data_IF_035286290970
#
_entry.id   IF_035286290970
#
_cell.length_a   1.000
_cell.length_b   1.000
_cell.length_c   1.000
_cell.angle_alpha   90.00
_cell.angle_beta   90.00
_cell.angle_gamma   90.00
#
_symmetry.space_group_name_H-M   'P 1'
#
loop_
_entity.id
_entity.type
_entity.pdbx_description
1 polymer ?
#
# COMPACT_ATOMS: atom_id res chain seq x y z
N UNK A 1 62.95 6.06 17.30
CA UNK A 1 62.05 5.52 18.36
C UNK A 1 60.85 6.67 17.64
N UNK A 2 59.91 6.12 16.44
CA UNK A 2 58.73 6.83 16.37
C UNK A 2 58.52 5.84 15.46
N UNK A 3 57.44 4.70 15.89
CA UNK A 3 56.45 3.81 14.40
C UNK A 3 55.07 4.08 15.26
N UNK A 4 54.04 4.83 14.18
CA UNK A 4 52.32 4.33 14.31
C UNK A 4 51.49 4.77 15.20
N UNK A 5 50.34 5.64 14.59
CA UNK A 5 49.27 5.95 15.21
C UNK A 5 48.89 6.27 13.77
N UNK A 6 48.57 5.74 12.73
CA UNK A 6 47.80 6.35 11.89
C UNK A 6 46.79 4.45 10.85
N UNK A 7 45.95 4.01 11.64
CA UNK A 7 45.10 2.54 10.97
C UNK A 7 44.03 2.14 11.75
N UNK A 8 43.27 3.60 12.02
CA UNK A 8 42.01 2.81 12.98
C UNK A 8 41.13 4.20 12.16
N UNK A 9 41.30 4.94 11.46
CA UNK A 9 39.98 5.43 10.14
C UNK A 9 39.41 4.68 9.20
N UNK A 10 40.37 4.24 8.46
CA UNK A 10 39.71 3.01 7.10
C UNK A 10 38.97 1.81 7.29
N UNK A 11 39.09 1.37 9.11
CA UNK A 11 38.12 0.03 9.00
C UNK A 11 36.82 0.85 9.41
N UNK A 12 36.24 1.72 9.54
CA UNK A 12 35.01 2.52 10.01
C UNK A 12 34.56 2.84 8.45
N UNK A 13 34.54 3.46 7.34
CA UNK A 13 33.94 3.89 6.11
C UNK A 13 33.57 2.58 5.38
N UNK A 14 34.54 1.30 5.76
CA UNK A 14 34.20 0.20 4.73
C UNK A 14 33.25 -0.73 5.29
N UNK A 15 32.51 -0.75 6.55
CA UNK A 15 31.72 -1.62 7.47
C UNK A 15 30.60 -0.24 7.01
N UNK A 16 30.72 0.69 7.48
CA UNK A 16 29.34 1.21 6.59
C UNK A 16 29.01 1.70 4.81
N UNK A 17 29.40 1.59 3.94
CA UNK A 17 29.51 1.44 2.79
C UNK A 17 28.75 0.18 2.78
N UNK A 18 29.63 -1.32 3.52
CA UNK A 18 28.93 -2.67 2.85
C UNK A 18 27.65 -2.70 3.73
N UNK A 19 27.06 -1.67 5.00
CA UNK A 19 26.32 -2.21 5.76
C UNK A 19 24.87 -1.29 4.88
N UNK A 20 25.35 -0.21 3.96
CA UNK A 20 24.23 0.42 2.90
C UNK A 20 23.97 -0.25 2.01
N UNK A 21 25.06 -1.05 1.60
CA UNK A 21 24.49 -1.61 0.14
C UNK A 21 23.68 -2.64 0.38
N UNK A 22 23.91 -3.81 1.88
CA UNK A 22 22.88 -4.62 2.30
C UNK A 22 21.82 -4.46 2.55
N UNK A 23 21.75 -3.15 2.91
CA UNK A 23 20.14 -2.71 3.21
C UNK A 23 19.32 -2.66 1.81
N UNK A 24 20.01 -1.85 1.10
CA UNK A 24 19.75 -1.74 -0.28
C UNK A 24 19.14 -2.65 -0.43
N UNK A 25 20.26 -3.78 -1.19
CA UNK A 25 19.97 -5.24 -1.31
C UNK A 25 18.66 -5.24 -1.20
N UNK A 26 17.77 -5.59 0.47
CA UNK A 26 16.89 -5.84 1.67
C UNK A 26 15.96 -5.28 0.80
N UNK A 27 16.11 -3.98 0.59
CA UNK A 27 15.23 -3.48 0.29
C UNK A 27 14.41 -3.61 -1.25
N UNK A 28 15.23 -3.74 -1.96
CA UNK A 28 14.61 -4.28 -3.03
C UNK A 28 14.05 -5.28 -3.40
N UNK A 29 14.18 -6.18 -2.42
CA UNK A 29 13.82 -7.66 -2.31
C UNK A 29 12.26 -7.75 -1.74
N UNK A 30 11.68 -6.35 -1.06
CA UNK A 30 10.98 -6.25 -0.26
C UNK A 30 9.35 -5.98 -0.87
N UNK A 31 7.96 -7.27 -0.81
CA UNK A 31 7.08 -7.45 -1.08
C UNK A 31 6.44 -8.94 -0.68
N UNK A 32 5.68 -9.24 -1.33
CA UNK A 32 4.42 -10.44 -0.97
C UNK A 32 4.68 -10.98 -2.85
N UNK A 33 4.79 -12.03 -3.27
CA UNK A 33 4.91 -13.00 -4.33
C UNK A 33 3.85 -13.94 -4.28
N UNK A 34 3.07 -14.19 -5.32
CA UNK A 34 2.67 -15.50 -5.11
C UNK A 34 2.64 -15.81 -6.81
N UNK A 35 2.27 -17.16 -6.97
CA UNK A 35 2.38 -17.87 -8.01
C UNK A 35 2.20 -19.51 -7.57
N UNK A 36 1.92 -19.86 -9.45
CA UNK A 36 1.81 -21.27 -8.91
C UNK A 36 2.84 -22.10 -10.21
N UNK A 37 3.72 -23.28 -10.02
CA UNK A 37 4.09 -24.23 -10.75
C UNK A 37 3.28 -25.14 -11.43
N UNK A 38 3.04 -24.96 -12.59
CA UNK A 38 2.15 -26.27 -13.16
C UNK A 38 2.99 -27.53 -13.19
N UNK A 39 1.99 -28.26 -13.82
CA UNK A 39 2.71 -29.57 -14.27
C UNK A 39 4.14 -29.82 -14.71
N UNK A 40 4.98 -30.57 -14.00
CA UNK A 40 5.11 -32.09 -13.47
C UNK A 40 4.37 -31.67 -11.95
N UNK A 41 4.58 -30.32 -10.98
CA UNK A 41 5.06 -30.77 -9.75
C UNK A 41 3.58 -29.98 -9.17
N UNK A 42 3.16 -29.21 -9.85
CA UNK A 42 1.42 -28.80 -9.57
C UNK A 42 1.32 -28.03 -8.35
N UNK A 43 2.44 -27.13 -7.56
CA UNK A 43 2.77 -26.37 -6.31
C UNK A 43 2.61 -24.59 -6.84
N UNK A 44 2.01 -24.43 -5.59
CA UNK A 44 1.91 -22.70 -4.93
C UNK A 44 2.35 -22.34 -4.15
N UNK A 45 2.96 -20.97 -4.52
CA UNK A 45 4.14 -20.42 -3.36
C UNK A 45 3.03 -18.91 -3.25
N UNK A 46 3.52 -18.80 -1.83
CA UNK A 46 3.49 -17.95 -1.31
C UNK A 46 4.86 -17.23 -0.57
N UNK A 47 5.23 -15.61 -0.85
CA UNK A 47 6.16 -15.63 -0.47
C UNK A 47 6.05 -14.20 -0.10
N UNK A 48 6.96 -13.97 1.24
CA UNK A 48 6.50 -12.54 1.76
C UNK A 48 8.20 -12.40 2.59
N UNK A 49 8.93 -11.21 2.20
CA UNK A 49 9.87 -10.14 2.01
C UNK A 49 10.17 -9.42 2.87
N UNK A 50 10.60 -9.14 4.42
CA UNK A 50 10.24 -7.74 4.55
C UNK A 50 11.67 -7.20 5.16
N UNK A 51 12.52 -7.03 4.49
CA UNK A 51 13.70 -6.43 5.17
C UNK A 51 14.70 -8.08 5.81
N UNK A 52 14.97 -8.07 6.53
CA UNK A 52 15.47 -9.25 7.07
C UNK A 52 14.60 -10.35 7.96
N UNK A 53 13.84 -10.74 6.89
CA UNK A 53 13.00 -11.44 8.20
C UNK A 53 11.53 -11.39 7.05
N UNK A 54 11.06 -13.38 6.84
CA UNK A 54 10.20 -12.88 6.12
C UNK A 54 9.09 -14.55 6.34
N UNK A 55 8.55 -14.95 5.16
CA UNK A 55 7.75 -16.59 5.57
C UNK A 55 7.59 -16.65 3.95
N UNK A 56 7.51 -17.96 3.34
CA UNK A 56 6.96 -18.51 2.29
C UNK A 56 6.09 -19.78 2.82
N UNK A 57 5.02 -19.79 2.37
CA UNK A 57 3.79 -21.12 2.10
C UNK A 57 3.72 -21.57 0.95
N UNK A 58 4.30 -22.72 1.13
CA UNK A 58 4.55 -24.07 -0.32
C UNK A 58 3.17 -24.72 0.20
N UNK A 59 2.63 -24.52 -0.82
CA UNK A 59 1.32 -26.26 -1.42
C UNK A 59 1.98 -27.22 -2.22
N UNK A 60 2.60 -28.62 -2.25
CA UNK A 60 3.19 -29.11 -2.92
C UNK A 60 2.52 -30.57 -2.88
N UNK A 61 1.99 -30.96 -3.67
CA UNK A 61 1.51 -32.50 -3.81
C UNK A 61 2.55 -33.46 -3.02
N UNK A 62 2.34 -34.48 -2.74
CA UNK A 62 3.07 -35.69 -1.67
C UNK A 62 2.94 -36.59 -2.51
N UNK A 63 4.06 -37.32 -3.32
CA UNK A 63 3.78 -38.30 -4.00
C UNK A 63 3.21 -39.52 -3.61
N UNK A 64 1.97 -40.12 -4.03
CA UNK A 64 1.52 -41.38 -3.82
C UNK A 64 0.08 -41.10 -2.81
N UNK A 65 0.68 -40.09 -2.20
CA UNK A 65 -0.79 -39.29 -1.60
C UNK A 65 -1.61 -38.71 -2.28
N UNK A 66 -3.45 -38.34 -1.92
CA UNK A 66 -4.31 -37.75 -2.21
C UNK A 66 -4.15 -36.17 -1.95
N UNK A 67 -3.15 -36.19 -0.76
CA UNK A 67 -3.21 -34.91 -0.03
C UNK A 67 -1.60 -33.86 -0.41
N UNK A 68 -2.08 -32.88 -0.74
CA UNK A 68 -1.10 -32.04 -0.41
C UNK A 68 -0.30 -31.95 0.72
N UNK A 69 1.11 -31.26 0.84
CA UNK A 69 1.53 -31.03 2.32
C UNK A 69 1.42 -29.30 2.18
N UNK A 70 0.78 -28.12 2.61
CA UNK A 70 0.82 -27.38 2.94
C UNK A 70 1.98 -27.08 4.37
N UNK A 71 3.28 -26.45 3.92
CA UNK A 71 4.84 -26.38 4.66
C UNK A 71 4.67 -24.77 4.64
N UNK A 72 5.21 -24.31 5.48
CA UNK A 72 5.22 -22.80 5.74
C UNK A 72 6.44 -22.63 6.86
N UNK A 73 7.08 -21.85 6.06
CA UNK A 73 8.58 -21.80 7.11
C UNK A 73 8.93 -20.31 7.01
N UNK A 74 9.32 -19.89 8.02
CA UNK A 74 9.86 -18.70 8.39
C UNK A 74 11.45 -18.11 8.74
N UNK A 75 11.47 -17.36 7.89
CA UNK A 75 12.77 -17.19 7.07
C UNK A 75 13.40 -15.73 7.96
N UNK A 76 14.75 -16.13 7.90
CA UNK A 76 16.03 -15.09 7.93
C UNK A 76 16.82 -15.04 6.62
N UNK A 77 16.42 -13.65 6.29
CA UNK A 77 16.78 -12.79 5.15
C UNK A 77 18.54 -12.19 5.22
N UNK A 78 19.17 -12.65 4.38
CA UNK A 78 20.32 -11.75 4.27
C UNK A 78 20.75 -11.57 2.62
N UNK A 79 21.43 -10.57 2.28
CA UNK A 79 21.68 -10.31 1.25
C UNK A 79 21.92 -11.36 -0.13
N UNK A 80 21.11 -11.53 -0.56
CA UNK A 80 21.08 -12.86 -1.97
C UNK A 80 20.20 -14.31 -1.34
N UNK A 81 20.55 -14.25 0.00
CA UNK A 81 19.73 -15.76 0.22
C UNK A 81 18.80 -15.60 1.62
N UNK A 82 18.14 -16.62 1.89
CA UNK A 82 17.17 -17.29 2.97
C UNK A 82 17.59 -18.27 3.91
N UNK A 83 17.67 -18.26 4.59
CA UNK A 83 17.07 -19.88 5.25
C UNK A 83 15.66 -19.90 6.27
N UNK A 84 14.82 -21.00 5.91
CA UNK A 84 13.92 -20.94 6.38
C UNK A 84 13.51 -22.25 7.40
N UNK A 85 13.09 -21.94 8.67
CA UNK A 85 12.49 -23.12 9.54
C UNK A 85 11.72 -23.11 9.63
N UNK A 86 10.56 -24.50 9.60
CA UNK A 86 9.62 -25.16 9.55
C UNK A 86 8.57 -24.51 10.50
N UNK A 87 7.83 -23.86 10.43
CA UNK A 87 6.55 -23.52 11.11
C UNK A 87 5.76 -24.75 12.10
N UNK A 88 5.15 -24.67 12.79
CA UNK A 88 4.75 -25.64 13.32
C UNK A 88 3.07 -26.01 13.33
N UNK A 89 2.44 -25.15 12.00
CA UNK A 89 1.52 -24.76 11.52
C UNK A 89 1.79 -25.80 10.09
N UNK A 90 2.40 -26.29 9.85
CA UNK A 90 2.36 -27.18 9.23
C UNK A 90 2.20 -28.64 8.53
N UNK A 91 1.98 -29.34 7.36
CA UNK A 91 0.91 -30.56 7.60
C UNK A 91 2.25 -31.87 7.31
N UNK A 92 2.26 -33.01 7.50
CA UNK A 92 3.18 -33.92 7.39
C UNK A 92 4.01 -34.14 5.89
N UNK A 93 5.30 -33.74 6.00
CA UNK A 93 5.92 -34.13 4.67
C UNK A 93 7.02 -32.75 4.31
N UNK A 94 6.78 -32.05 5.08
CA UNK A 94 7.50 -30.33 5.08
C UNK A 94 8.94 -31.18 5.60
N UNK A 95 10.19 -30.52 4.93
CA UNK A 95 11.30 -30.57 5.26
C UNK A 95 11.48 -29.25 6.37
N UNK A 96 11.91 -30.11 7.68
CA UNK A 96 12.64 -29.03 8.98
C UNK A 96 13.03 -27.67 8.66
N UNK A 97 14.01 -27.57 7.74
CA UNK A 97 14.46 -26.35 6.74
C UNK A 97 14.80 -26.51 5.41
N UNK A 98 15.40 -25.40 5.36
CA UNK A 98 15.02 -24.66 3.66
C UNK A 98 16.39 -23.89 3.49
N UNK A 99 17.29 -23.78 2.28
CA UNK A 99 17.96 -22.85 1.82
C UNK A 99 17.59 -22.30 1.03
N UNK A 100 17.22 -21.10 0.13
CA UNK A 100 17.25 -20.48 -0.79
C UNK A 100 18.35 -19.17 -1.13
N UNK A 101 18.14 -19.09 -2.66
CA UNK A 101 18.52 -18.36 -2.97
C UNK A 101 17.43 -17.23 -3.47
N UNK A 102 17.62 -15.82 -3.78
CA UNK A 102 16.89 -14.83 -4.23
C UNK A 102 17.41 -14.02 -5.24
N UNK A 103 17.11 -13.66 -6.00
CA UNK A 103 16.76 -12.60 -7.25
C UNK A 103 15.91 -11.62 -7.63
N UNK A 104 16.06 -10.27 -7.76
CA UNK A 104 15.12 -9.79 -8.69
C UNK A 104 15.14 -9.92 -10.07
N UNK A 105 14.41 -10.23 -11.20
CA UNK A 105 14.64 -10.23 -12.35
C UNK A 105 14.39 -9.05 -13.05
N UNK A 106 13.67 -7.64 -12.38
CA UNK A 106 13.59 -6.14 -12.62
C UNK A 106 12.32 -6.59 -13.61
N UNK A 107 10.89 -7.61 -13.70
CA UNK A 107 10.41 -7.64 -14.49
C UNK A 107 8.86 -7.83 -13.53
N UNK A 108 9.01 -7.28 -12.36
CA UNK A 108 8.03 -7.75 -11.21
C UNK A 108 7.97 -9.06 -10.80
N UNK A 109 8.99 -9.79 -10.62
CA UNK A 109 9.53 -11.28 -10.64
C UNK A 109 10.36 -11.13 -9.81
N UNK A 110 10.34 -12.14 -8.67
CA UNK A 110 10.98 -12.88 -8.05
C UNK A 110 11.61 -14.06 -7.85
N UNK A 111 12.88 -14.58 -8.46
CA UNK A 111 12.95 -15.52 -8.83
C UNK A 111 14.07 -16.25 -7.25
N UNK A 112 13.29 -17.70 -7.20
CA UNK A 112 13.76 -18.59 -5.89
C UNK A 112 14.52 -19.62 -6.79
N UNK A 113 15.67 -19.74 -5.78
CA UNK A 113 16.79 -21.01 -6.54
C UNK A 113 16.96 -21.98 -5.01
N UNK A 114 16.27 -23.39 -5.11
CA UNK A 114 16.58 -23.50 -4.44
C UNK A 114 17.71 -24.53 -4.02
N UNK A 115 18.60 -23.67 -2.91
CA UNK A 115 20.21 -24.31 -2.63
C UNK A 115 20.65 -25.77 -2.13
N UNK A 116 19.78 -26.14 -0.91
CA UNK A 116 19.82 -27.10 -0.37
C UNK A 116 17.66 -27.55 0.34
N UNK A 117 17.85 -28.72 0.13
CA UNK A 117 16.42 -29.69 0.55
C UNK A 117 15.92 -30.59 -0.03
N UNK A 118 15.12 -31.70 0.48
CA UNK A 118 14.17 -32.62 0.13
C UNK A 118 13.11 -32.19 -0.69
N UNK A 119 12.82 -30.95 -0.60
CA UNK A 119 11.89 -30.32 -0.97
C UNK A 119 12.58 -29.77 -2.85
N UNK A 120 12.99 -29.98 -3.20
CA UNK A 120 13.82 -30.07 -4.42
C UNK A 120 13.94 -31.01 -4.83
N UNK A 121 13.38 -32.59 -4.14
CA UNK A 121 13.15 -33.67 -4.61
C UNK A 121 11.50 -33.49 -4.65
N UNK A 122 10.73 -33.58 -3.97
CA UNK A 122 9.15 -33.12 -4.09
C UNK A 122 8.80 -32.16 -5.13
N UNK A 123 9.50 -31.06 -5.60
CA UNK A 123 9.21 -30.29 -6.85
C UNK A 123 9.95 -31.34 -7.91
N UNK A 124 10.14 -32.71 -8.14
CA UNK A 124 10.66 -33.09 -9.43
C UNK A 124 12.05 -32.34 -9.75
N UNK A 125 12.82 -32.31 -9.08
CA UNK A 125 14.15 -31.58 -9.58
C UNK A 125 14.22 -30.36 -9.92
N UNK A 126 12.88 -29.35 -9.71
CA UNK A 126 12.94 -28.15 -10.11
C UNK A 126 13.98 -27.20 -9.44
N UNK A 127 15.00 -26.42 -9.60
CA UNK A 127 16.13 -25.60 -8.61
C UNK A 127 15.86 -24.29 -9.16
N UNK A 128 14.99 -23.74 -9.81
CA UNK A 128 14.82 -22.41 -9.91
C UNK A 128 13.31 -22.03 -10.20
N UNK A 129 12.16 -21.21 -9.58
CA UNK A 129 11.10 -20.58 -9.86
C UNK A 129 11.11 -19.32 -9.88
N UNK A 130 10.26 -18.67 -10.71
CA UNK A 130 10.02 -16.88 -11.02
C UNK A 130 8.68 -17.29 -10.43
N UNK A 131 8.26 -16.30 -9.46
CA UNK A 131 7.17 -15.91 -8.59
C UNK A 131 6.89 -14.36 -8.58
N UNK A 132 5.20 -14.20 -9.43
CA UNK A 132 5.31 -12.69 -9.76
C UNK A 132 4.93 -12.16 -8.79
N UNK A 133 5.21 -10.49 -8.72
CA UNK A 133 4.78 -10.00 -7.16
C UNK A 133 3.29 -9.89 -7.73
N UNK A 134 2.44 -9.73 -6.23
CA UNK A 134 1.74 -9.14 -5.64
C UNK A 134 1.42 -7.76 -5.26
N UNK A 135 2.22 -7.86 -4.18
CA UNK A 135 2.29 -5.93 -3.81
C UNK A 135 3.80 -5.83 -3.52
N UNK A 136 4.39 -4.56 -3.31
CA UNK A 136 5.77 -3.92 -3.16
C UNK A 136 5.76 -2.66 -3.00
N UNK A 137 6.51 -1.83 -2.43
CA UNK A 137 6.54 -0.57 -1.87
C UNK A 137 6.53 -0.13 -3.48
N UNK A 138 6.43 1.25 -3.97
CA UNK A 138 6.33 1.61 -4.74
C UNK A 138 8.37 2.19 -4.88
N UNK A 139 8.63 1.92 -6.43
CA UNK A 139 9.99 1.84 -5.96
C UNK A 139 10.17 3.96 -6.66
N UNK A 140 11.37 4.15 -6.61
CA UNK A 140 12.02 5.68 -6.28
C UNK A 140 11.30 6.36 -7.59
N UNK A 141 11.44 5.28 -8.84
CA UNK A 141 11.62 6.01 -10.50
C UNK A 141 10.43 5.66 -10.62
N UNK A 142 9.12 5.09 -9.82
CA UNK A 142 8.46 5.25 -10.01
C UNK A 142 7.10 6.01 -9.62
N UNK A 143 7.83 7.24 -8.37
CA UNK A 143 6.97 8.03 -8.10
C UNK A 143 7.18 9.03 -8.68
N UNK A 144 6.07 10.14 -9.94
CA UNK A 144 6.44 10.91 -10.42
C UNK A 144 6.96 12.22 -9.92
N UNK A 145 7.65 12.84 -10.13
CA UNK A 145 8.40 14.22 -10.03
C UNK A 145 7.56 15.45 -10.40
N UNK A 146 7.26 16.09 -8.98
CA UNK A 146 6.77 17.10 -9.33
C UNK A 146 5.12 17.26 -9.70
N UNK A 147 4.38 15.51 -9.68
CA UNK A 147 2.98 16.16 -9.64
C UNK A 147 2.42 16.61 -8.45
N UNK A 148 1.53 17.49 -8.51
CA UNK A 148 0.54 18.14 -8.18
C UNK A 148 -1.03 17.61 -7.83
N UNK A 149 -0.99 17.45 -6.78
CA UNK A 149 -2.72 16.26 -6.40
C UNK A 149 -3.92 17.26 -6.34
N UNK A 150 -4.99 16.86 -7.29
CA UNK A 150 -6.07 18.02 -7.44
C UNK A 150 -6.11 18.43 -5.57
N UNK A 151 -7.05 19.69 -5.49
CA UNK A 151 -7.35 20.04 -4.31
C UNK A 151 -8.48 20.20 -4.31
N UNK A 152 -9.53 20.12 -2.55
CA UNK A 152 -10.80 20.78 -2.45
C UNK A 152 -10.61 21.78 -1.65
N UNK A 153 -10.41 23.28 -1.92
CA UNK A 153 -10.81 24.31 -1.38
C UNK A 153 -9.37 24.18 -1.56
N UNK A 154 -8.61 24.32 -1.71
CA UNK A 154 -7.06 24.38 -1.74
C UNK A 154 -6.17 23.44 -0.90
N UNK A 155 -7.01 22.38 -0.46
CA UNK A 155 -6.48 21.42 0.36
C UNK A 155 -6.48 20.19 -0.44
N UNK A 156 -4.87 19.56 -0.38
CA UNK A 156 -4.67 18.35 -1.65
C UNK A 156 -4.09 17.42 -0.71
N UNK A 157 -3.79 15.89 -1.00
CA UNK A 157 -3.41 14.82 -0.47
C UNK A 157 -1.88 15.41 -0.67
N UNK A 158 -0.86 14.94 0.20
CA UNK A 158 0.97 15.83 0.58
C UNK A 158 0.92 16.73 1.56
N UNK A 159 -0.27 16.91 1.81
CA UNK A 159 0.05 18.15 3.14
C UNK A 159 -0.46 17.80 4.47
N UNK A 160 0.20 18.94 5.01
CA UNK A 160 0.41 18.29 6.28
C UNK A 160 -1.15 19.16 7.33
N UNK A 161 -1.47 18.53 8.74
CA UNK A 161 -2.38 18.80 9.46
C UNK A 161 -2.05 20.55 9.56
N UNK A 162 -0.91 21.36 9.81
CA UNK A 162 -0.88 22.85 10.13
C UNK A 162 -0.73 23.59 8.43
N UNK A 163 -0.73 22.97 7.74
CA UNK A 163 -1.25 23.73 6.34
C UNK A 163 -2.79 23.73 5.96
N UNK A 164 -3.17 22.57 6.08
CA UNK A 164 -4.32 22.45 5.93
C UNK A 164 -5.43 23.25 6.90
N UNK A 165 -4.89 23.48 7.75
CA UNK A 165 -5.34 24.09 9.17
C UNK A 165 -5.65 25.88 8.62
N UNK A 166 -4.56 26.30 8.43
CA UNK A 166 -4.37 27.31 8.10
C UNK A 166 -5.21 27.90 6.89
N UNK A 167 -5.43 26.88 6.01
CA UNK A 167 -6.49 26.78 4.34
C UNK A 167 -7.89 27.15 5.01
N UNK A 168 -8.06 26.00 5.87
CA UNK A 168 -9.89 25.68 6.52
C UNK A 168 -10.22 26.90 6.74
N UNK A 169 -9.17 27.27 8.23
CA UNK A 169 -9.50 28.24 9.26
C UNK A 169 -9.68 29.73 8.69
N UNK A 170 -8.80 29.92 7.11
CA UNK A 170 -9.58 31.65 6.81
C UNK A 170 -10.41 30.99 5.81
N UNK A 171 -10.94 29.94 5.78
CA UNK A 171 -12.50 29.78 4.86
C UNK A 171 -13.23 29.79 5.72
N UNK A 172 -13.13 29.84 7.31
CA UNK A 172 -15.01 30.18 8.06
C UNK A 172 -14.34 28.40 8.52
N UNK A 173 -14.05 27.63 7.94
CA UNK A 173 -14.20 26.29 8.88
C UNK A 173 -13.85 26.50 9.94
N UNK A 174 -14.44 24.98 11.39
CA UNK A 174 -13.87 24.75 12.44
C UNK A 174 -13.53 23.44 12.31
N UNK A 175 -12.38 23.39 13.08
CA UNK A 175 -11.87 22.06 13.43
C UNK A 175 -12.80 21.43 14.38
N UNK A 176 -13.25 19.55 14.31
CA UNK A 176 -14.61 18.66 14.95
C UNK A 176 -13.44 17.83 15.32
N UNK A 177 -13.70 17.55 16.98
CA UNK A 177 -12.95 16.33 17.81
C UNK A 177 -12.26 15.13 16.37
N UNK A 178 -11.24 15.41 16.33
CA UNK A 178 -10.23 14.17 15.54
C UNK A 178 -10.71 12.56 16.01
N UNK A 179 -11.00 11.98 14.79
CA UNK A 179 -11.07 10.42 14.90
C UNK A 179 -9.76 9.68 14.56
N UNK A 180 -9.14 9.22 16.12
CA UNK A 180 -8.22 7.96 16.01
C UNK A 180 -8.46 6.71 15.74
N UNK A 181 -7.78 5.79 15.15
CA UNK A 181 -7.76 4.97 14.98
C UNK A 181 -6.76 4.31 15.41
N UNK A 182 -6.66 3.44 16.29
CA UNK A 182 -5.24 2.74 16.43
C UNK A 182 -5.34 1.12 16.44
N UNK A 183 -3.84 0.97 15.30
CA UNK A 183 -3.42 -0.82 14.88
C UNK A 183 -2.53 -1.03 15.71
N UNK A 184 -1.89 -2.27 15.32
CA UNK A 184 -1.00 -2.87 15.90
C UNK A 184 0.26 -2.04 15.29
N UNK A 185 0.60 -0.67 16.79
CA UNK A 185 2.05 -0.42 16.29
C UNK A 185 1.81 0.60 15.67
N UNK A 186 0.49 1.08 15.11
CA UNK A 186 0.77 2.75 14.60
C UNK A 186 -0.90 3.14 14.95
N UNK A 187 -0.84 4.54 14.77
CA UNK A 187 -1.74 5.44 14.87
C UNK A 187 -2.91 6.15 13.31
N UNK A 188 -3.66 6.20 13.12
CA UNK A 188 -4.68 7.06 12.00
C UNK A 188 -5.18 8.17 12.74
N UNK A 189 -4.87 9.50 12.41
CA UNK A 189 -5.96 10.50 12.37
C UNK A 189 -7.00 10.96 11.15
N UNK A 190 -8.22 11.01 11.34
CA UNK A 190 -9.17 11.59 10.31
C UNK A 190 -9.47 12.96 10.88
N UNK A 191 -9.60 13.95 10.41
CA UNK A 191 -9.80 15.00 10.85
C UNK A 191 -10.97 15.38 9.91
N UNK A 192 -12.36 16.32 10.59
CA UNK A 192 -13.19 16.62 10.15
C UNK A 192 -13.42 18.35 10.49
N UNK A 193 -13.47 19.15 9.33
CA UNK A 193 -13.33 20.63 9.48
C UNK A 193 -15.00 20.91 9.13
N UNK A 194 -15.69 21.98 9.74
CA UNK A 194 -17.20 22.21 9.74
C UNK A 194 -17.04 23.43 9.53
N UNK A 195 -18.00 24.11 8.45
CA UNK A 195 -18.84 25.52 8.76
C UNK A 195 -20.01 25.17 8.34
N UNK A 196 -21.03 25.81 9.02
CA UNK A 196 -22.52 25.92 9.48
C UNK A 196 -23.16 27.13 9.46
N UNK A 197 -23.92 27.17 8.31
CA UNK A 197 -24.71 28.28 7.79
C UNK A 197 -25.52 28.36 7.60
N UNK A 198 -26.67 28.17 8.89
CA UNK A 198 -28.01 27.99 9.07
C UNK A 198 -28.36 26.38 9.09
N UNK A 199 -28.84 26.20 7.66
CA UNK A 199 -29.86 24.68 7.43
C UNK A 199 -28.92 24.27 6.25
N UNK A 200 -27.61 24.99 6.09
CA UNK A 200 -26.20 24.83 5.25
C UNK A 200 -25.67 23.90 6.11
N UNK A 201 -24.78 22.65 5.33
CA UNK A 201 -23.89 22.31 6.56
C UNK A 201 -22.96 21.83 5.38
N UNK A 202 -21.74 22.37 5.50
CA UNK A 202 -20.27 22.25 4.71
C UNK A 202 -19.51 21.60 5.63
N UNK A 203 -18.87 20.57 5.18
CA UNK A 203 -17.65 19.60 6.15
C UNK A 203 -16.62 19.44 4.93
N UNK A 204 -15.37 19.48 5.31
CA UNK A 204 -14.52 19.00 4.52
C UNK A 204 -13.52 17.51 5.33
N UNK A 205 -13.29 16.78 5.35
CA UNK A 205 -12.64 15.55 5.94
C UNK A 205 -11.47 15.23 5.23
N UNK A 206 -10.25 14.90 5.90
CA UNK A 206 -8.94 14.84 5.81
C UNK A 206 -8.63 13.55 6.84
N UNK A 207 -8.18 12.29 5.42
CA UNK A 207 -7.60 11.34 5.84
C UNK A 207 -6.04 11.00 5.79
N UNK A 208 -4.75 11.34 7.18
CA UNK A 208 -3.94 11.15 7.07
C UNK A 208 -3.02 9.44 6.86
N UNK A 209 -1.77 9.86 6.69
CA UNK A 209 -0.90 8.65 6.78
C UNK A 209 -0.85 8.44 8.20
N UNK A 210 -0.76 6.72 8.47
CA UNK A 210 -0.36 6.18 10.05
C UNK A 210 0.67 7.01 10.24
N UNK A 211 0.86 7.39 11.31
CA UNK A 211 1.94 7.44 12.36
C UNK A 211 2.40 5.87 12.50
N UNK A 212 3.63 5.41 12.06
CA UNK A 212 3.63 3.97 12.50
C UNK A 212 5.03 4.77 13.70
N UNK A 213 4.55 3.86 15.11
CA UNK A 213 6.12 3.69 15.92
C UNK A 213 7.58 3.34 15.11
N UNK A 214 8.70 4.21 15.56
CA UNK A 214 9.54 4.42 15.07
C UNK A 214 10.05 4.50 14.02
N UNK A 215 9.45 5.44 13.22
CA UNK A 215 9.59 5.58 11.83
C UNK A 215 9.86 6.67 11.57
N UNK A 216 8.99 7.82 12.88
CA UNK A 216 9.31 9.22 12.87
C UNK A 216 8.80 10.16 11.45
N UNK A 217 8.03 9.51 10.51
CA UNK A 217 7.75 10.02 9.56
C UNK A 217 6.08 10.96 9.71
N UNK A 218 6.23 12.51 9.29
CA UNK A 218 5.14 13.15 9.46
C UNK A 218 3.96 12.75 9.08
N UNK A 219 2.98 12.44 9.62
CA UNK A 219 1.40 12.13 8.86
C UNK A 219 1.14 12.97 7.68
N UNK A 220 0.78 12.56 6.51
CA UNK A 220 0.45 13.60 5.48
C UNK A 220 -0.98 13.14 5.01
N UNK A 221 -1.66 13.90 4.53
CA UNK A 221 -3.18 13.84 4.20
C UNK A 221 -3.34 12.44 2.62
N UNK A 222 -3.52 11.87 2.51
CA UNK A 222 -3.52 10.82 1.57
C UNK A 222 -5.07 11.17 1.08
N UNK A 223 -6.20 11.51 2.15
CA UNK A 223 -7.49 11.89 1.19
C UNK A 223 -8.15 13.13 1.82
N UNK A 224 -8.83 13.81 0.57
CA UNK A 224 -9.42 15.16 1.15
C UNK A 224 -10.97 14.64 0.37
N UNK A 225 -11.55 14.81 1.37
CA UNK A 225 -13.34 14.40 1.39
C UNK A 225 -13.67 15.94 1.31
N UNK A 226 -15.12 16.28 0.77
CA UNK A 226 -16.05 17.46 0.94
C UNK A 226 -17.67 16.84 1.00
N UNK A 227 -18.21 16.78 1.73
CA UNK A 227 -19.79 17.21 1.63
C UNK A 227 -20.16 18.16 1.95
N UNK A 228 -21.00 18.42 1.04
CA UNK A 228 -21.94 20.22 1.28
C UNK A 228 -23.12 19.63 0.35
N UNK A 229 -24.29 20.10 2.36
CA UNK A 229 -26.12 19.83 1.72
C UNK A 229 -26.19 21.51 2.17
N UNK A 230 -26.80 21.58 0.48
CA UNK A 230 -27.13 22.87 0.31
C UNK A 230 -28.85 22.89 0.42
N UNK A 231 -29.19 24.15 0.58
CA UNK A 231 -30.25 24.46 0.43
C UNK A 231 -31.02 25.33 -0.80
N UNK A 232 -32.18 25.52 -0.79
CA UNK A 232 -32.82 26.66 -2.34
C UNK A 232 -32.75 27.88 -2.11
N UNK A 233 -32.06 28.62 -0.73
CA UNK A 233 -31.58 29.57 -0.56
C UNK A 233 -30.29 29.75 -0.97
N UNK A 234 -29.30 28.77 -1.29
CA UNK A 234 -27.86 28.65 -2.23
C UNK A 234 -28.12 28.77 -3.43
N UNK A 235 -28.99 28.79 -3.80
CA UNK A 235 -29.09 29.05 -5.04
C UNK A 235 -28.24 27.89 -6.71
N UNK A 236 -27.48 27.36 -6.05
CA UNK A 236 -26.69 26.87 -6.99
C UNK A 236 -27.66 25.78 -7.71
N UNK A 237 -27.18 25.64 -8.86
CA UNK A 237 -27.57 24.40 -9.77
C UNK A 237 -26.79 23.28 -9.77
N UNK A 238 -27.60 21.87 -10.52
CA UNK A 238 -26.61 20.30 -10.12
C UNK A 238 -25.59 20.90 -11.96
N UNK A 239 -26.01 21.83 -12.94
CA UNK A 239 -25.22 21.88 -13.52
C UNK A 239 -24.19 23.14 -13.66
N UNK A 240 -24.48 23.68 -12.64
CA UNK A 240 -23.17 24.99 -12.50
C UNK A 240 -22.21 24.24 -11.50
N UNK A 241 -22.44 23.48 -10.48
CA UNK A 241 -21.92 22.54 -10.23
C UNK A 241 -20.57 21.97 -10.96
N UNK A 242 -21.33 20.71 -12.31
CA UNK A 242 -20.75 20.50 -13.29
C UNK A 242 -20.25 21.15 -13.66
N UNK A 243 -20.03 22.35 -14.27
CA UNK A 243 -19.72 23.17 -15.29
C UNK A 243 -18.51 23.73 -14.39
N UNK A 244 -18.44 23.93 -13.07
CA UNK A 244 -17.19 24.55 -12.29
C UNK A 244 -16.32 23.30 -11.79
N UNK A 245 -16.71 22.10 -11.60
CA UNK A 245 -16.23 20.81 -11.34
C UNK A 245 -15.11 20.61 -12.53
N UNK A 246 -16.11 20.47 -13.71
CA UNK A 246 -15.22 20.26 -15.35
C UNK A 246 -14.53 21.84 -15.37
N UNK A 247 -14.70 22.83 -15.33
CA UNK A 247 -13.86 23.83 -15.31
C UNK A 247 -12.17 23.84 -14.06
N UNK A 248 -12.22 23.06 -12.98
CA UNK A 248 -11.22 22.90 -12.35
C UNK A 248 -10.48 21.62 -12.57
N UNK A 249 -11.13 20.63 -12.97
CA UNK A 249 -10.51 19.29 -13.21
C UNK A 249 -10.44 18.70 -15.11
N UNK A 250 -10.88 19.78 -15.63
CA UNK A 250 -11.26 19.31 -17.06
C UNK A 250 -12.40 18.22 -16.94
N UNK A 251 -12.56 17.58 -17.97
CA UNK A 251 -13.49 16.77 -18.62
C UNK A 251 -13.51 15.35 -17.86
N UNK A 252 -14.27 15.14 -17.10
CA UNK A 252 -14.07 13.61 -16.55
C UNK A 252 -14.08 12.48 -17.62
N UNK A 253 -12.94 11.38 -17.01
CA UNK A 253 -12.79 9.94 -17.42
C UNK A 253 -13.85 8.85 -18.15
N UNK A 254 -14.32 8.78 -19.18
CA UNK A 254 -15.25 8.09 -19.80
C UNK A 254 -16.76 7.84 -19.48
N UNK A 255 -17.74 7.27 -20.19
CA UNK A 255 -19.35 7.77 -20.14
C UNK A 255 -20.16 7.39 -19.17
N UNK A 256 -21.76 7.70 -19.19
CA UNK A 256 -21.90 8.89 -18.22
C UNK A 256 -23.15 7.40 -17.69
N UNK A 257 -22.67 6.63 -17.42
CA UNK A 257 -24.19 6.13 -16.64
C UNK A 257 -24.51 6.74 -15.58
N UNK A 258 -24.34 7.25 -14.52
CA UNK A 258 -24.63 8.62 -14.08
C UNK A 258 -23.88 9.85 -14.23
N UNK A 259 -24.53 10.72 -14.88
CA UNK A 259 -24.10 11.85 -14.98
C UNK A 259 -23.81 12.68 -13.78
N UNK A 260 -24.71 12.04 -12.89
CA UNK A 260 -24.22 12.64 -11.22
C UNK A 260 -23.05 12.51 -10.50
N UNK A 261 -22.32 11.82 -11.04
CA UNK A 261 -21.34 10.68 -10.30
C UNK A 261 -20.09 10.92 -11.59
N UNK A 262 -19.84 12.25 -11.79
CA UNK A 262 -18.05 12.80 -12.19
C UNK A 262 -17.07 12.11 -11.69
N UNK A 263 -16.17 10.86 -12.59
CA UNK A 263 -14.81 10.64 -11.48
C UNK A 263 -14.07 11.41 -13.02
N UNK A 264 -12.18 11.86 -12.05
CA UNK A 264 -11.39 12.02 -12.77
C UNK A 264 -10.10 10.93 -12.05
N UNK A 265 -9.14 10.94 -13.34
CA UNK A 265 -8.62 9.60 -13.16
C UNK A 265 -6.97 10.19 -13.69
N UNK A 266 -6.01 10.29 -12.87
CA UNK A 266 -4.28 10.66 -13.21
C UNK A 266 -3.57 9.19 -13.44
N UNK A 267 -2.78 9.67 -14.39
CA UNK A 267 -1.95 8.49 -14.50
C UNK A 267 -0.81 8.67 -14.04
N UNK A 268 0.09 7.80 -14.19
CA UNK A 268 1.35 8.19 -13.40
C UNK A 268 1.97 9.60 -13.83
N UNK A 269 1.81 9.43 -15.23
CA UNK A 269 2.20 11.41 -15.72
C UNK A 269 1.75 12.14 -15.29
N UNK A 270 0.77 12.41 -14.36
CA UNK A 270 -0.31 13.19 -14.24
C UNK A 270 -1.28 13.32 -15.37
N UNK A 271 -1.33 12.96 -16.30
CA UNK A 271 -1.93 13.36 -17.45
C UNK A 271 -3.55 12.70 -16.96
N UNK A 272 -4.44 12.55 -17.70
CA UNK A 272 -6.04 12.47 -17.57
C UNK A 272 -5.94 11.22 -19.15
N UNK A 273 -5.86 9.96 -18.93
CA UNK A 273 -5.77 8.41 -19.82
C UNK A 273 -7.68 8.55 -20.18
N UNK A 274 -7.86 8.68 -21.59
CA UNK A 274 -9.26 8.17 -22.08
C UNK A 274 -9.66 6.50 -21.70
N UNK A 275 -9.38 5.68 -20.29
CA UNK A 275 -9.84 5.32 -19.49
C UNK A 275 -11.11 4.84 -19.14
N UNK A 276 -11.65 3.50 -19.21
CA UNK A 276 -12.92 3.49 -18.48
C UNK A 276 -12.96 2.65 -17.12
N UNK A 277 -13.72 3.26 -16.13
CA UNK A 277 -13.70 2.97 -14.83
C UNK A 277 -13.43 1.80 -14.05
N UNK A 278 -13.96 0.69 -14.82
CA UNK A 278 -13.81 -0.86 -14.87
C UNK A 278 -12.53 -1.57 -15.42
N UNK A 279 -11.75 -0.80 -15.81
CA UNK A 279 -10.62 -0.89 -16.89
C UNK A 279 -9.38 0.01 -16.40
N UNK A 280 -9.28 0.24 -15.06
CA UNK A 280 -8.38 1.17 -14.03
C UNK A 280 -6.90 0.47 -14.33
N UNK A 281 -6.26 0.26 -15.33
CA UNK A 281 -5.05 0.25 -15.81
C UNK A 281 -4.35 1.09 -16.22
N UNK A 282 -3.90 2.21 -15.24
CA UNK A 282 -2.73 3.16 -15.61
C UNK A 282 -1.32 2.76 -15.56
N UNK A 283 -1.02 1.63 -15.75
CA UNK A 283 -0.28 0.80 -16.36
C UNK A 283 0.96 0.57 -15.25
N UNK A 284 2.33 0.22 -15.36
CA UNK A 284 3.91 -0.20 -14.90
C UNK A 284 3.49 -0.09 -13.63
N UNK A 285 3.01 -0.72 -12.87
CA UNK A 285 2.97 -0.94 -11.04
C UNK A 285 1.51 -2.06 -11.34
N UNK A 286 2.18 -2.93 -10.36
CA UNK A 286 0.97 -4.18 -9.93
C UNK A 286 -0.31 -4.16 -9.88
N UNK A 287 -0.70 -4.59 -10.24
CA UNK A 287 -2.58 -4.01 -10.34
C UNK A 287 -2.88 -4.17 -9.38
N UNK A 288 -2.70 -3.99 -7.88
CA UNK A 288 -3.37 -4.20 -6.66
C UNK A 288 -4.89 -3.60 -6.17
N UNK A 289 -5.60 -3.75 -5.04
CA UNK A 289 -6.59 -3.18 -5.06
C UNK A 289 -6.37 -3.29 -3.37
N UNK A 290 -6.76 -1.73 -2.74
CA UNK A 290 -6.46 -1.90 -1.43
C UNK A 290 -8.24 -2.13 -1.11
N UNK A 291 -8.46 -2.70 0.05
CA UNK A 291 -9.86 -2.80 0.85
C UNK A 291 -10.17 -1.31 0.95
N UNK A 292 -11.89 -0.98 0.26
CA UNK A 292 -12.24 0.25 0.50
C UNK A 292 -12.45 0.98 1.76
N UNK A 293 -12.73 -0.41 2.74
CA UNK A 293 -12.78 -0.15 4.44
C UNK A 293 -11.67 0.45 5.00
N UNK A 294 -10.39 0.41 4.36
CA UNK A 294 -9.03 1.24 4.73
C UNK A 294 -8.86 2.76 4.56
N UNK A 295 -9.86 3.14 3.94
CA UNK A 295 -9.72 4.46 3.30
C UNK A 295 -11.27 5.06 3.93
N UNK A 296 -11.92 4.72 4.35
CA UNK A 296 -12.72 5.76 4.95
C UNK A 296 -14.02 5.21 4.11
N UNK A 297 -15.31 6.01 4.70
CA UNK A 297 -16.53 5.74 3.99
C UNK A 297 -16.97 5.67 2.32
N UNK A 298 -15.30 5.28 1.67
CA UNK A 298 -15.51 5.13 0.18
C UNK A 298 -16.56 4.44 -0.18
N UNK A 299 -17.59 4.24 -1.31
CA UNK A 299 -18.17 2.92 -1.97
C UNK A 299 -17.48 2.27 -2.69
N UNK A 300 -16.13 2.61 -2.87
CA UNK A 300 -15.75 1.39 -3.77
C UNK A 300 -15.27 0.38 -3.04
N UNK A 301 -15.30 -1.03 -3.19
CA UNK A 301 -14.77 -2.06 -2.47
C UNK A 301 -13.81 -2.26 -2.59
N UNK A 302 -13.12 -2.25 -3.45
CA UNK A 302 -11.43 -1.96 -4.12
C UNK A 302 -11.17 -0.52 -4.52
N UNK A 303 -9.97 -0.54 -4.58
CA UNK A 303 -9.17 0.97 -4.70
C UNK A 303 -7.86 0.54 -5.63
N UNK A 304 -7.87 0.90 -6.90
CA UNK A 304 -6.92 0.53 -7.86
C UNK A 304 -5.74 1.35 -7.45
N UNK A 305 -4.55 0.99 -7.23
CA UNK A 305 -3.16 1.74 -7.40
C UNK A 305 -1.96 2.08 -7.91
N UNK A 306 -3.27 1.38 -9.30
CA UNK A 306 -1.78 1.23 -10.43
C UNK A 306 -1.89 2.71 -11.33
N UNK A 307 -2.53 3.68 -10.92
CA UNK A 307 -3.04 5.15 -11.23
C UNK A 307 -2.82 6.44 -10.11
N UNK A 308 -2.11 7.16 -10.43
CA UNK A 308 -2.02 8.42 -9.53
C UNK A 308 -2.62 8.75 -8.42
N UNK A 309 -3.62 9.31 -9.04
CA UNK A 309 -4.80 10.09 -8.13
C UNK A 309 -6.13 10.06 -8.87
N UNK A 310 -6.93 10.00 -7.97
CA UNK A 310 -8.91 9.87 -8.22
C UNK A 310 -9.49 11.45 -7.51
N UNK A 311 -10.52 11.69 -8.21
CA UNK A 311 -11.44 12.89 -8.03
C UNK A 311 -12.69 12.04 -7.93
N UNK A 312 -13.69 12.03 -7.35
CA UNK A 312 -14.86 11.08 -7.33
C UNK A 312 -15.80 12.65 -7.06
N UNK A 313 -16.83 12.69 -7.59
CA UNK A 313 -18.12 13.77 -7.06
C UNK A 313 -19.37 12.42 -7.32
N UNK A 314 -19.95 13.58 -6.30
CA UNK A 314 -21.87 12.93 -6.79
C UNK A 314 -22.57 14.38 -6.11
N UNK A 315 -23.41 14.57 -7.36
CA UNK A 315 -24.20 15.38 -6.86
C UNK A 315 -25.48 15.44 -7.18
N UNK A 316 -26.41 15.44 -6.09
CA UNK A 316 -27.25 15.19 -6.35
C UNK A 316 -28.34 16.52 -6.43
N UNK A 317 -29.40 16.17 -7.03
CA UNK A 317 -30.56 17.55 -7.49
C UNK A 317 -31.36 17.57 -5.79
N UNK A 318 -32.16 18.51 -5.50
CA UNK A 318 -32.72 18.94 -4.35
C UNK A 318 -34.19 18.29 -4.51
N UNK A 319 -34.40 17.93 -3.32
CA UNK A 319 -35.68 16.93 -3.76
C UNK A 319 -37.36 17.52 -4.19
N UNK A 320 -37.27 19.35 -4.21
CA UNK A 320 -38.26 19.97 -4.93
C UNK A 320 -38.17 20.36 -6.50
N UNK A 321 -37.39 18.98 -7.05
CA UNK A 321 -37.05 19.11 -8.34
C UNK A 321 -37.20 19.99 -9.18
N UNK A 322 -36.49 21.34 -8.91
CA UNK A 322 -35.98 22.80 -9.06
C UNK A 322 -34.71 23.11 -10.18
N UNK A 323 -34.25 21.86 -10.20
CA UNK A 323 -32.94 21.75 -10.75
C UNK A 323 -32.05 22.31 -9.90
N UNK A 324 -31.94 22.82 -9.01
CA UNK A 324 -30.83 23.48 -7.60
C UNK A 324 -30.33 21.69 -7.51
N UNK A 325 -29.12 22.02 -6.32
CA UNK A 325 -28.16 21.07 -6.37
C UNK A 325 -28.89 20.60 -4.85
N UNK A 326 -29.33 19.71 -4.28
CA UNK A 326 -29.58 19.41 -2.93
C UNK A 326 -28.04 18.99 -1.78
N UNK A 327 -26.85 18.36 -2.66
CA UNK A 327 -26.01 17.56 -1.75
C UNK A 327 -25.04 17.72 -3.06
N UNK A 328 -23.55 18.00 -2.41
CA UNK A 328 -22.29 17.35 -3.34
C UNK A 328 -21.68 16.71 -2.33
N UNK A 329 -20.88 15.77 -2.33
CA UNK A 329 -20.18 14.64 -1.76
C UNK A 329 -18.91 14.63 -3.13
N UNK A 330 -18.18 14.45 -2.38
CA UNK A 330 -16.74 14.36 -3.18
C UNK A 330 -15.43 13.83 -2.53
N UNK A 331 -14.29 13.62 -3.39
CA UNK A 331 -13.38 12.91 -2.63
C UNK A 331 -12.33 13.08 -3.46
N UNK A 332 -10.62 13.22 -3.11
CA UNK A 332 -9.88 13.59 -3.55
C UNK A 332 -8.67 12.53 -3.15
N UNK A 333 -8.21 11.10 -3.65
CA UNK A 333 -7.42 10.51 -3.49
C UNK A 333 -6.10 10.13 -4.24
N UNK A 334 -5.00 10.39 -3.29
CA UNK A 334 -3.63 10.27 -3.42
C UNK A 334 -3.00 8.52 -3.66
N UNK A 335 -3.12 7.94 -4.43
CA UNK A 335 -2.99 6.22 -4.48
C UNK A 335 -1.12 5.65 -4.14
N UNK A 336 -0.50 6.85 -4.68
CA UNK A 336 1.15 6.39 -4.03
C UNK A 336 0.97 6.30 -2.82
N UNK A 337 0.34 7.95 -2.06
CA UNK A 337 0.52 7.81 -0.73
C UNK A 337 -0.10 6.84 -0.11
N UNK A 338 -1.40 6.44 -0.30
CA UNK A 338 -2.45 5.34 0.04
C UNK A 338 -1.83 4.12 -0.35
N UNK A 339 -1.02 4.24 -1.04
CA UNK A 339 -0.07 2.23 -1.33
C UNK A 339 1.12 2.53 -0.59
N UNK A 340 1.77 3.40 0.15
CA UNK A 340 2.91 3.94 0.86
C UNK A 340 2.61 3.64 2.10
N UNK A 341 1.22 3.90 2.66
CA UNK A 341 0.95 3.89 3.76
C UNK A 341 0.60 2.54 3.96
N UNK A 342 -0.48 2.24 3.58
CA UNK A 342 -0.74 0.44 3.63
C UNK A 342 0.39 -0.38 3.46
N UNK A 343 1.35 0.23 2.58
CA UNK A 343 2.92 -0.67 2.69
C UNK A 343 3.51 -0.42 4.17
N UNK A 344 3.64 0.39 4.62
CA UNK A 344 4.26 0.81 6.14
C UNK A 344 3.22 0.14 7.35
N UNK A 345 1.81 0.53 7.08
CA UNK A 345 1.02 -0.36 8.29
C UNK A 345 1.54 -2.10 8.19
N UNK A 346 0.77 -2.72 6.98
CA UNK A 346 0.89 -3.82 6.51
C UNK A 346 2.24 -4.52 7.20
N UNK A 347 3.50 -3.88 6.66
CA UNK A 347 5.28 -4.46 6.60
C UNK A 347 4.89 -4.51 7.85
N UNK A 348 4.54 -3.61 8.91
CA UNK A 348 5.11 -3.13 10.78
C UNK A 348 4.32 -3.97 11.21
N UNK A 349 2.71 -4.51 11.19
CA UNK A 349 2.39 -5.98 11.63
C UNK A 349 2.82 -7.21 11.12
N UNK A 350 3.04 -7.25 10.02
CA UNK A 350 3.71 -8.87 9.73
C UNK A 350 5.03 -9.14 10.01
N UNK A 351 6.00 -7.76 10.29
CA UNK A 351 7.08 -8.18 10.64
C UNK A 351 7.07 -8.59 12.22
N UNK A 352 6.19 -8.07 12.99
CA UNK A 352 5.86 -7.93 14.08
C UNK A 352 5.78 -9.53 14.07
N UNK A 353 4.60 -9.94 13.68
CA UNK A 353 4.12 -11.57 13.29
C UNK A 353 5.14 -12.41 13.56
N UNK A 354 6.68 -12.10 12.21
CA UNK A 354 6.85 -13.34 11.89
C UNK A 354 8.50 -13.33 12.85
N UNK A 355 8.51 -12.22 13.49
CA UNK A 355 9.49 -12.10 14.70
C UNK A 355 8.88 -12.60 15.81
N UNK A 356 7.68 -12.50 16.06
CA UNK A 356 7.14 -13.39 17.37
C UNK A 356 6.95 -14.95 16.93
N UNK A 357 6.81 -15.03 15.85
CA UNK A 357 7.08 -16.67 15.17
C UNK A 357 8.32 -17.34 15.43
N UNK A 358 9.21 -16.70 14.76
CA UNK A 358 11.08 -16.68 14.44
C UNK A 358 10.82 -16.92 16.34
N UNK A 359 10.63 -16.03 17.53
CA UNK A 359 11.21 -16.15 18.97
C UNK A 359 10.84 -17.59 19.14
N UNK A 360 9.28 -17.74 19.39
CA UNK A 360 8.92 -19.22 19.39
C UNK A 360 9.61 -20.23 19.14
N UNK A 361 9.60 -20.35 17.53
CA UNK A 361 10.52 -21.50 17.13
C UNK A 361 12.06 -21.65 17.87
N UNK A 362 12.89 -20.32 17.90
CA UNK A 362 13.93 -20.48 18.80
C UNK A 362 13.74 -20.75 20.14
N UNK A 363 12.86 -20.94 20.94
CA UNK A 363 12.45 -21.13 22.60
C UNK A 363 11.59 -22.36 22.93
N UNK A 364 11.49 -23.06 21.12
CA UNK A 364 11.32 -24.39 21.41
C UNK A 364 12.75 -25.40 21.14
N UNK A 365 14.23 -24.61 20.92
CA UNK A 365 14.96 -25.15 20.75
C UNK A 365 16.33 -24.59 22.37
N UNK A 366 15.70 -25.42 23.46
CA UNK A 366 16.38 -25.86 24.52
C UNK A 366 16.47 -27.38 24.98
N UNK A 367 16.78 -27.94 24.55
CA UNK A 367 17.09 -29.47 25.09
C UNK A 367 17.92 -28.82 26.08
N UNK A 368 17.19 -29.25 27.70
CA UNK A 368 18.34 -29.15 28.92
C UNK A 368 19.54 -30.38 28.41
N UNK A 369 20.67 -29.54 28.88
CA UNK A 369 22.13 -30.40 28.77
C UNK A 369 22.05 -31.26 30.05
#
# INVERSE_FOLDING_TARGET
MTHSCTALLSTVLIAAATASQAQDVLADLQGYWSGSYGPPANASFDVMLLGAVGEITLDVPVPDEILSANCRYILAVEPGTASGSIDGDSDGGCPDAMTFAFRDDGADMLVLEFLDGPLAQGLEGVEEIAVPVVLRPLAEAETPSGFVAPDILGVRPGMTAAEAEAILSDKGYALQEPQLREGEGFTVTDLNWVRNEGQEWDTVGLGFTAQVEGDGAEPRIMRVSRSWTMTSETGVTVSSLRDSLTTKYGTPNGIPSNEDQPIWVFDRAGNRPEVRLYDLDCGEVPAFSLPGGMVGSWSMQEIPVSCLAIVGADIQPSFDGDGLAGRLDMDVLDLDLMLADFWATWRHGNVLRIEADKQRLGSVVTPEL
#
